data_IF_884112970078
#
_entry.id   IF_884112970078
#
_cell.length_a   1.000
_cell.length_b   1.000
_cell.length_c   1.000
_cell.angle_alpha   90.00
_cell.angle_beta   90.00
_cell.angle_gamma   90.00
#
_symmetry.space_group_name_H-M   'P 1'
#
loop_
_entity.id
_entity.type
_entity.pdbx_description
1 polymer ?
#
# COMPACT_ATOMS: atom_id res chain seq x y z
N UNK A 1 1.30 -17.57 41.50
CA UNK A 1 2.77 -17.51 41.07
C UNK A 1 2.31 -16.13 39.72
N UNK A 2 3.27 -14.92 40.47
CA UNK A 2 3.45 -13.63 39.11
C UNK A 2 4.33 -13.91 38.36
N UNK A 3 3.58 -14.23 37.06
CA UNK A 3 4.56 -14.73 35.74
C UNK A 3 5.58 -13.38 35.70
N UNK A 4 6.28 -13.60 34.92
CA UNK A 4 7.45 -12.58 33.99
C UNK A 4 6.66 -11.07 33.61
N UNK A 5 6.56 -10.11 33.71
CA UNK A 5 6.28 -8.76 33.20
C UNK A 5 6.47 -8.88 31.55
N UNK A 6 5.32 -9.00 31.09
CA UNK A 6 5.27 -9.05 29.30
C UNK A 6 6.09 -7.93 28.56
N UNK A 7 6.20 -6.58 29.57
CA UNK A 7 7.64 -5.63 28.89
C UNK A 7 8.83 -6.32 28.81
N UNK A 8 9.11 -7.09 30.28
CA UNK A 8 10.66 -7.44 30.44
C UNK A 8 10.67 -8.66 28.98
N UNK A 9 9.58 -9.60 28.49
CA UNK A 9 9.85 -10.86 27.63
C UNK A 9 9.90 -10.00 26.77
N UNK A 10 9.56 -9.53 26.48
CA UNK A 10 9.46 -8.52 25.15
C UNK A 10 10.80 -7.96 24.45
N UNK A 11 11.21 -7.05 25.79
CA UNK A 11 12.62 -6.75 25.95
C UNK A 11 14.18 -7.39 25.65
N UNK A 12 13.79 -8.52 26.34
CA UNK A 12 14.66 -9.55 26.22
C UNK A 12 14.88 -10.14 25.17
N UNK A 13 13.56 -10.20 24.09
CA UNK A 13 13.33 -11.24 23.27
C UNK A 13 14.00 -10.29 21.96
N UNK A 14 14.01 -8.95 21.85
CA UNK A 14 14.11 -8.11 20.74
C UNK A 14 15.77 -7.81 20.61
N UNK A 15 15.92 -7.56 22.47
CA UNK A 15 17.56 -7.21 22.43
C UNK A 15 18.22 -8.46 23.53
N UNK A 16 18.58 -9.50 22.81
CA UNK A 16 18.74 -10.40 23.53
C UNK A 16 20.45 -10.70 23.80
N UNK A 17 21.38 -9.31 23.26
CA UNK A 17 22.42 -8.82 23.65
C UNK A 17 22.59 -7.71 23.45
N UNK A 18 22.36 -7.00 24.58
CA UNK A 18 22.10 -5.56 24.70
C UNK A 18 23.30 -4.68 24.61
N UNK A 19 24.02 -3.92 23.64
CA UNK A 19 25.21 -3.07 23.60
C UNK A 19 24.88 -1.84 24.42
N UNK A 20 25.97 -1.05 24.39
CA UNK A 20 25.97 -0.14 25.08
C UNK A 20 25.11 1.35 25.13
N UNK A 21 25.17 1.14 23.43
CA UNK A 21 24.01 2.24 23.07
C UNK A 21 22.42 1.34 22.78
N UNK A 22 22.32 0.62 23.42
CA UNK A 22 20.72 0.06 23.38
C UNK A 22 20.22 0.95 24.48
N UNK A 23 18.52 1.10 24.32
CA UNK A 23 17.84 1.29 25.61
C UNK A 23 17.55 0.24 26.53
N UNK A 24 17.78 0.85 27.79
CA UNK A 24 18.02 0.21 29.24
C UNK A 24 17.10 -0.88 29.45
N UNK A 25 15.93 -0.40 29.07
CA UNK A 25 13.81 -1.31 29.08
C UNK A 25 13.45 -1.10 28.39
N UNK A 26 12.16 -1.71 28.39
CA UNK A 26 11.29 -1.31 27.71
C UNK A 26 10.76 0.15 26.87
N UNK A 27 10.28 0.91 28.28
CA UNK A 27 10.10 2.84 28.58
C UNK A 27 10.87 3.08 27.52
N UNK A 28 12.07 2.82 27.79
CA UNK A 28 13.35 3.76 27.17
C UNK A 28 13.56 3.67 25.84
N UNK A 29 13.11 2.27 25.11
CA UNK A 29 12.71 1.96 24.18
C UNK A 29 11.43 2.47 23.16
N UNK A 30 10.68 2.20 23.78
CA UNK A 30 9.36 2.89 23.74
C UNK A 30 9.38 4.32 23.18
N UNK A 31 9.85 5.51 24.38
CA UNK A 31 10.46 6.56 23.90
C UNK A 31 11.27 6.69 23.11
N UNK A 32 12.27 6.28 22.66
CA UNK A 32 13.04 6.97 22.06
C UNK A 32 12.69 6.20 20.15
N UNK A 33 11.94 5.02 20.16
CA UNK A 33 11.96 4.22 19.13
C UNK A 33 10.28 4.46 18.78
N UNK A 34 9.59 3.49 19.24
CA UNK A 34 7.93 3.56 18.31
C UNK A 34 7.42 4.64 18.80
N UNK A 35 7.14 5.30 19.85
CA UNK A 35 6.71 6.76 19.42
C UNK A 35 6.61 7.58 19.02
N UNK A 36 8.25 8.22 18.39
CA UNK A 36 8.19 8.75 16.95
C UNK A 36 7.68 8.23 15.53
N UNK A 37 8.05 6.80 15.16
CA UNK A 37 7.44 5.77 14.18
C UNK A 37 5.75 6.01 13.96
N UNK A 38 5.39 5.67 15.35
CA UNK A 38 3.68 6.04 14.92
C UNK A 38 3.04 7.32 15.13
N UNK A 39 4.12 8.67 15.40
CA UNK A 39 3.72 10.08 14.97
C UNK A 39 3.58 10.71 13.78
N UNK A 40 5.04 9.84 13.33
CA UNK A 40 5.19 9.45 11.91
C UNK A 40 4.17 8.90 10.90
N UNK A 41 3.87 7.43 11.57
CA UNK A 41 2.43 6.87 10.47
C UNK A 41 1.60 7.95 10.81
N UNK A 42 0.86 8.65 11.80
CA UNK A 42 -0.27 9.40 12.40
C UNK A 42 -0.17 10.35 10.76
N UNK A 43 0.90 11.53 10.83
CA UNK A 43 1.14 12.62 10.37
C UNK A 43 0.95 12.05 8.94
N UNK A 44 1.45 10.71 8.37
CA UNK A 44 1.70 10.01 7.27
C UNK A 44 0.21 9.87 6.48
N UNK A 45 -0.68 9.20 7.82
CA UNK A 45 -1.91 9.08 7.39
C UNK A 45 -2.92 9.81 7.33
N UNK A 46 -3.22 11.07 8.27
CA UNK A 46 -4.00 11.74 8.64
C UNK A 46 -3.39 13.26 7.92
N UNK A 47 -2.55 13.58 7.34
CA UNK A 47 -1.40 14.87 6.67
C UNK A 47 -1.64 15.90 7.90
N UNK A 48 -2.62 16.50 8.51
CA UNK A 48 -2.28 17.54 9.59
C UNK A 48 -2.97 17.15 10.70
N UNK A 49 -2.19 17.09 11.90
CA UNK A 49 -2.54 16.57 13.02
C UNK A 49 -3.52 17.28 13.93
N UNK A 50 -4.29 18.31 13.38
CA UNK A 50 -4.91 19.00 14.24
C UNK A 50 -6.62 18.77 13.93
N UNK A 51 -7.25 17.06 13.45
CA UNK A 51 -7.83 16.52 13.09
C UNK A 51 -7.64 15.70 14.88
N UNK A 52 -9.54 15.60 15.81
CA UNK A 52 -9.37 14.89 17.25
C UNK A 52 -8.96 13.59 17.21
N UNK A 53 -8.98 12.84 15.44
CA UNK A 53 -9.05 11.49 14.53
C UNK A 53 -7.38 11.38 14.82
N UNK A 54 -6.84 11.94 13.97
CA UNK A 54 -4.85 12.29 14.20
C UNK A 54 -4.69 12.19 15.29
N UNK A 55 -4.86 12.80 16.76
CA UNK A 55 -4.48 12.88 18.14
C UNK A 55 -4.59 11.60 18.47
N UNK A 56 -5.95 10.91 18.22
CA UNK A 56 -5.66 9.75 18.93
C UNK A 56 -5.92 8.72 17.97
N UNK A 57 -5.60 8.20 17.24
CA UNK A 57 -5.64 6.75 15.53
C UNK A 57 -6.11 6.22 16.31
N UNK A 58 -5.77 5.53 17.97
CA UNK A 58 -6.51 4.13 18.30
C UNK A 58 -5.99 3.05 17.72
N UNK A 59 -4.62 3.28 17.52
CA UNK A 59 -4.00 2.24 16.78
C UNK A 59 -3.76 0.74 17.72
N UNK A 60 -4.43 -0.08 16.92
CA UNK A 60 -4.68 -1.37 17.59
C UNK A 60 -3.63 -2.40 16.98
N UNK A 61 -2.91 -3.22 17.53
CA UNK A 61 -1.45 -3.97 17.48
C UNK A 61 -1.66 -5.27 17.05
N UNK A 62 -3.71 -5.76 17.48
CA UNK A 62 -3.77 -7.20 17.35
C UNK A 62 -4.32 -6.83 16.02
N UNK A 63 -4.94 -6.09 15.54
CA UNK A 63 -5.56 -5.89 14.18
C UNK A 63 -4.63 -5.49 13.12
N UNK A 64 -4.63 -6.55 12.05
CA UNK A 64 -3.70 -6.85 10.88
C UNK A 64 -3.49 -5.78 10.36
N UNK A 65 -4.79 -4.68 9.79
CA UNK A 65 -4.38 -3.77 8.74
C UNK A 65 -3.29 -2.78 9.68
N UNK A 66 -3.60 -2.54 10.90
CA UNK A 66 -2.48 -1.57 11.59
C UNK A 66 -1.12 -1.92 11.57
N UNK A 67 -0.76 -3.62 11.71
CA UNK A 67 -0.04 -4.22 11.84
C UNK A 67 1.10 -3.89 10.58
N UNK A 68 0.16 -4.01 9.60
CA UNK A 68 0.50 -3.98 7.75
C UNK A 68 1.44 -2.74 8.02
N UNK A 69 0.47 -1.43 8.29
CA UNK A 69 0.93 -0.16 8.10
C UNK A 69 2.07 0.08 9.06
N UNK A 70 2.43 -0.60 10.36
CA UNK A 70 3.44 0.23 11.28
C UNK A 70 4.59 -0.63 10.70
N UNK A 71 4.22 -1.93 10.67
CA UNK A 71 5.59 -2.22 10.03
C UNK A 71 6.07 -2.10 9.15
N UNK A 72 6.05 -1.06 8.04
CA UNK A 72 6.97 -0.34 7.14
C UNK A 72 8.18 -0.15 8.17
N UNK A 73 7.56 0.51 9.29
CA UNK A 73 8.46 1.35 10.37
C UNK A 73 9.52 -0.03 11.32
N UNK A 74 10.98 0.00 11.00
CA UNK A 74 12.23 -0.98 11.75
C UNK A 74 11.85 -1.60 12.80
N UNK A 75 11.53 -0.72 13.88
CA UNK A 75 11.35 -0.74 15.14
C UNK A 75 9.92 -1.88 15.71
N UNK A 76 8.87 -1.07 14.59
CA UNK A 76 7.46 -2.10 14.74
C UNK A 76 7.50 -3.07 13.99
N UNK A 77 8.21 -3.21 13.33
CA UNK A 77 8.58 -4.43 12.42
C UNK A 77 9.22 -5.02 13.37
N UNK A 78 10.34 -5.23 14.27
CA UNK A 78 10.87 -6.07 14.91
C UNK A 78 10.14 -6.48 16.50
N UNK A 79 9.19 -5.13 16.87
CA UNK A 79 8.50 -5.41 17.80
C UNK A 79 7.24 -6.37 17.71
N UNK A 80 7.08 -6.58 16.13
CA UNK A 80 5.34 -7.60 15.91
C UNK A 80 6.03 -8.99 16.01
N UNK A 81 7.62 -8.92 15.21
CA UNK A 81 8.18 -10.53 14.89
C UNK A 81 8.37 -10.87 16.49
N UNK A 82 8.58 -10.03 17.58
CA UNK A 82 8.46 -10.77 19.10
C UNK A 82 7.52 -10.76 19.64
N UNK A 83 6.23 -10.17 19.21
CA UNK A 83 4.87 -10.75 19.37
C UNK A 83 4.45 -12.12 19.22
N UNK A 84 5.16 -12.39 17.97
CA UNK A 84 4.72 -12.82 17.01
C UNK A 84 5.22 -14.95 17.70
N UNK A 85 6.92 -13.98 17.77
CA UNK A 85 7.86 -15.31 18.44
C UNK A 85 7.45 -15.79 19.95
N UNK A 86 7.42 -14.99 20.71
CA UNK A 86 6.37 -15.00 21.79
C UNK A 86 4.80 -15.45 22.01
N UNK A 87 4.19 -15.78 21.10
CA UNK A 87 2.75 -16.13 20.68
C UNK A 87 2.02 -15.10 21.99
N UNK A 88 2.49 -13.98 22.12
CA UNK A 88 1.16 -13.38 23.08
C UNK A 88 -0.08 -13.14 22.73
N UNK A 89 -0.99 -13.43 23.44
CA UNK A 89 -2.39 -13.31 23.67
C UNK A 89 -2.89 -11.69 22.61
N UNK A 90 -3.80 -11.51 22.37
CA UNK A 90 -4.96 -10.05 22.15
C UNK A 90 -4.43 -9.41 23.26
N UNK A 91 -4.99 -10.01 24.39
CA UNK A 91 -5.25 -8.56 25.73
C UNK A 91 -3.21 -9.02 26.00
N UNK A 92 -2.70 -9.71 26.34
CA UNK A 92 -1.36 -9.22 26.87
C UNK A 92 -0.72 -8.07 25.87
N UNK A 93 -1.03 -8.29 24.22
CA UNK A 93 -0.61 -7.03 23.54
C UNK A 93 -1.14 -5.97 23.83
N UNK A 94 -2.42 -6.06 24.28
CA UNK A 94 -3.67 -4.44 25.02
C UNK A 94 -2.84 -4.15 26.40
N UNK A 95 -2.55 -5.36 26.98
CA UNK A 95 -2.13 -4.77 28.12
C UNK A 95 -0.74 -4.08 27.87
N UNK A 96 0.01 -4.44 27.22
CA UNK A 96 1.18 -3.93 27.19
C UNK A 96 1.54 -2.61 26.25
N UNK A 97 0.76 -2.40 25.22
CA UNK A 97 0.24 -1.05 24.54
C UNK A 97 -0.39 0.14 25.09
N UNK A 98 -0.11 0.65 25.95
CA UNK A 98 -0.81 2.04 26.95
C UNK A 98 0.61 2.97 26.63
N UNK A 99 0.54 3.29 25.25
CA UNK A 99 0.97 4.72 25.35
C UNK A 99 0.18 5.78 24.22
N UNK A 100 1.05 6.77 23.98
CA UNK A 100 0.08 7.72 22.87
C UNK A 100 -0.18 7.27 21.63
N UNK A 101 -0.96 7.59 20.98
CA UNK A 101 -1.36 6.61 19.32
C UNK A 101 -2.12 5.17 19.55
N UNK A 102 -1.78 4.60 20.83
CA UNK A 102 -2.58 3.12 20.12
C UNK A 102 -4.36 3.08 21.14
N UNK A 103 -4.64 2.26 20.78
CA UNK A 103 -6.12 2.20 21.05
C UNK A 103 -6.53 2.60 22.50
N UNK A 104 -5.64 2.13 23.65
CA UNK A 104 -5.83 2.55 25.02
C UNK A 104 -6.13 3.83 25.00
N UNK A 105 -5.02 4.80 24.35
CA UNK A 105 -5.27 6.06 24.41
C UNK A 105 -6.24 6.83 24.05
N UNK A 106 -6.86 5.87 22.82
CA UNK A 106 -8.31 6.56 22.53
C UNK A 106 -9.61 6.27 22.72
N UNK A 107 -9.57 5.11 23.71
CA UNK A 107 -10.45 4.85 24.49
C UNK A 107 -10.89 5.32 25.91
N UNK A 108 -9.55 5.73 26.63
CA UNK A 108 -9.18 6.30 28.00
C UNK A 108 -9.72 7.97 27.53
N UNK A 109 -9.06 8.55 26.35
CA UNK A 109 -9.98 9.42 26.03
C UNK A 109 -11.56 9.89 26.06
N UNK A 110 -12.44 9.01 25.09
CA UNK A 110 -13.16 8.63 25.13
C UNK A 110 -14.07 8.96 26.28
N UNK A 111 -13.08 7.72 26.99
CA UNK A 111 -13.91 7.70 28.95
C UNK A 111 -14.30 8.49 29.46
N UNK A 112 -13.03 9.60 29.49
CA UNK A 112 -13.06 10.34 30.38
C UNK A 112 -13.32 11.86 29.75
N UNK A 113 -13.72 11.85 28.67
CA UNK A 113 -14.42 13.23 28.24
C UNK A 113 -16.61 12.84 27.58
N UNK A 114 -16.45 11.46 27.48
CA UNK A 114 -17.59 11.35 27.14
C UNK A 114 -17.47 11.61 25.72
N UNK A 115 -17.14 11.70 24.98
CA UNK A 115 -17.13 11.84 23.61
C UNK A 115 -16.71 11.00 22.82
N UNK A 116 -17.31 10.54 21.59
CA UNK A 116 -16.91 9.21 20.96
C UNK A 116 -16.27 9.67 19.79
N UNK A 117 -14.55 9.51 18.75
CA UNK A 117 -14.30 9.99 18.51
C UNK A 117 -14.64 9.19 17.11
N UNK A 118 -15.20 9.75 15.94
CA UNK A 118 -15.94 9.14 14.74
C UNK A 118 -14.36 8.98 13.75
N UNK A 119 -14.55 7.83 12.91
CA UNK A 119 -13.34 7.40 12.22
C UNK A 119 -14.11 8.18 11.04
N UNK A 120 -13.16 9.14 10.20
CA UNK A 120 -13.93 9.42 9.09
C UNK A 120 -12.63 8.60 8.12
N UNK A 121 -12.04 7.12 7.93
CA UNK A 121 -11.13 6.79 6.97
C UNK A 121 -12.05 6.42 5.98
N UNK A 122 -12.55 6.71 4.91
CA UNK A 122 -13.32 5.90 4.00
C UNK A 122 -14.32 7.38 3.59
N UNK A 123 -14.73 7.90 4.81
CA UNK A 123 -15.90 9.00 4.11
C UNK A 123 -15.78 9.49 2.62
N UNK A 124 -14.61 9.74 2.40
CA UNK A 124 -14.56 10.23 0.42
C UNK A 124 -14.65 8.90 -0.43
N UNK A 125 -14.74 7.91 0.18
CA UNK A 125 -14.58 6.58 -0.90
C UNK A 125 -16.09 6.02 -0.97
N UNK A 126 -16.28 6.42 -2.35
CA UNK A 126 -17.71 5.64 -3.11
C UNK A 126 -17.47 4.57 -3.15
N UNK A 127 -18.65 3.71 -3.17
CA UNK A 127 -18.58 2.27 -3.52
C UNK A 127 -18.33 2.09 -4.87
N UNK A 128 -17.47 0.84 -4.48
CA UNK A 128 -17.28 0.17 -5.83
C UNK A 128 -18.36 0.13 -6.93
N UNK A 129 -18.39 1.09 -8.04
CA UNK A 129 -19.26 0.46 -9.42
C UNK A 129 -18.50 0.14 -10.39
N UNK A 130 -18.90 -1.52 -10.66
CA UNK A 130 -18.90 -1.78 -11.87
C UNK A 130 -19.11 -1.29 -13.03
N UNK A 131 -17.46 -1.21 -14.17
CA UNK A 131 -17.30 -0.20 -15.22
C UNK A 131 -18.26 0.16 -16.09
N UNK A 132 -19.17 -0.49 -16.49
CA UNK A 132 -20.31 -0.56 -17.24
C UNK A 132 -21.55 0.77 -16.64
N UNK A 133 -21.84 0.73 -15.57
CA UNK A 133 -22.48 1.55 -14.37
C UNK A 133 -21.83 2.78 -14.07
N UNK A 134 -20.91 3.22 -14.22
CA UNK A 134 -19.93 3.94 -14.28
C UNK A 134 -20.77 5.17 -14.99
N UNK A 135 -20.83 6.42 -14.28
CA UNK A 135 -21.55 6.91 -15.49
C UNK A 135 -20.66 7.55 -16.24
N UNK A 136 -20.78 7.59 -17.76
CA UNK A 136 -19.88 7.84 -18.43
C UNK A 136 -19.48 9.75 -17.90
N UNK A 137 -18.54 9.51 -17.41
CA UNK A 137 -17.61 11.27 -17.42
C UNK A 137 -17.44 11.79 -18.38
N UNK A 138 -17.96 12.58 -19.46
CA UNK A 138 -17.58 13.54 -19.99
C UNK A 138 -17.21 14.62 -19.27
N UNK A 139 -15.72 14.19 -19.64
CA UNK A 139 -14.88 15.13 -19.00
C UNK A 139 -15.42 16.59 -19.92
N UNK A 140 -16.42 16.99 -19.01
CA UNK A 140 -16.32 18.35 -19.47
C UNK A 140 -15.39 19.54 -19.12
N UNK A 141 -14.22 19.85 -19.61
CA UNK A 141 -13.46 21.05 -19.86
C UNK A 141 -14.10 22.11 -18.78
N UNK A 142 -13.67 21.82 -18.27
CA UNK A 142 -14.52 23.23 -16.67
C UNK A 142 -13.32 24.21 -17.81
N UNK A 143 -14.37 25.46 -18.16
CA UNK A 143 -13.15 26.43 -18.53
C UNK A 143 -13.00 27.12 -17.11
N UNK A 144 -11.19 27.54 -17.43
CA UNK A 144 -11.44 27.94 -16.52
C UNK A 144 -11.48 29.58 -16.42
N UNK A 145 -12.35 29.45 -15.26
CA UNK A 145 -12.89 31.33 -15.43
C UNK A 145 -11.68 31.26 -14.22
N UNK A 146 -10.78 32.51 -14.75
CA UNK A 146 -9.84 33.46 -14.15
C UNK A 146 -10.75 34.16 -12.86
N UNK A 147 -10.06 33.36 -12.00
CA UNK A 147 -10.72 34.58 -10.83
C UNK A 147 -9.56 35.83 -10.89
N UNK A 148 -10.35 37.19 -11.13
CA UNK A 148 -10.23 38.47 -11.07
C UNK A 148 -9.04 38.09 -10.32
N UNK A 149 -7.77 38.25 -9.75
CA UNK A 149 -6.85 39.05 -8.59
C UNK A 149 -6.40 39.74 -9.10
N UNK A 150 -6.59 41.35 -9.04
CA UNK A 150 -6.07 42.72 -9.11
C UNK A 150 -4.33 42.27 -8.80
N UNK A 151 -3.54 42.09 -9.50
CA UNK A 151 -1.63 42.67 -8.68
C UNK A 151 -1.68 44.02 -9.72
N UNK A 152 -1.08 44.98 -9.22
CA UNK A 152 -0.08 46.09 -9.67
C UNK A 152 1.11 45.46 -10.23
N UNK A 153 1.25 46.42 -11.52
CA UNK A 153 2.23 46.51 -12.19
C UNK A 153 3.95 46.89 -11.16
N UNK A 154 5.10 45.76 -11.45
CA UNK A 154 5.84 46.35 -11.42
C UNK A 154 7.02 45.02 -12.22
N UNK A 155 7.41 46.35 -13.88
CA UNK A 155 8.51 45.93 -14.68
C UNK A 155 9.46 45.34 -14.24
N UNK A 156 10.06 43.94 -15.12
CA UNK A 156 11.07 43.44 -15.36
C UNK A 156 11.14 43.01 -16.94
N UNK A 157 12.23 43.74 -17.56
CA UNK A 157 12.77 43.54 -18.79
C UNK A 157 13.45 42.31 -19.22
N UNK A 158 12.97 42.34 -20.72
CA UNK A 158 13.07 41.59 -21.61
C UNK A 158 14.49 40.87 -22.29
N UNK A 159 14.71 39.30 -21.13
CA UNK A 159 15.70 38.55 -22.75
C UNK A 159 15.61 37.13 -22.36
N UNK A 160 15.71 36.37 -23.27
CA UNK A 160 16.35 35.13 -23.28
C UNK A 160 16.50 33.83 -22.37
N UNK A 161 15.64 32.73 -23.17
CA UNK A 161 15.79 31.47 -23.07
C UNK A 161 14.35 30.91 -23.90
N UNK A 162 14.84 30.39 -24.91
CA UNK A 162 14.08 29.02 -25.73
C UNK A 162 14.43 27.81 -24.95
N UNK A 163 12.82 27.29 -24.90
CA UNK A 163 12.67 25.98 -24.74
C UNK A 163 11.58 25.31 -25.24
N UNK A 164 11.76 24.73 -26.64
CA UNK A 164 11.33 24.27 -27.52
C UNK A 164 10.53 22.89 -26.43
N UNK A 165 9.13 22.88 -26.27
CA UNK A 165 8.37 21.53 -26.01
C UNK A 165 7.54 21.79 -26.42
N UNK A 166 6.64 21.25 -27.84
CA UNK A 166 6.00 21.20 -28.16
C UNK A 166 4.92 19.58 -27.39
N UNK A 167 4.89 19.67 -26.51
CA UNK A 167 4.52 18.31 -26.06
C UNK A 167 3.02 17.97 -27.24
N UNK A 168 3.36 17.29 -28.26
CA UNK A 168 2.32 16.69 -29.01
C UNK A 168 1.80 16.11 -28.49
N UNK A 169 -0.08 16.52 -28.05
CA UNK A 169 -1.11 15.96 -27.77
C UNK A 169 -1.44 14.62 -28.68
N UNK A 170 -0.53 13.80 -28.35
CA UNK A 170 -0.71 12.25 -29.15
C UNK A 170 -2.08 11.77 -28.04
N UNK A 171 -3.00 12.04 -28.46
CA UNK A 171 -4.34 11.21 -27.35
C UNK A 171 -3.20 9.20 -27.75
N UNK A 172 -3.19 8.95 -26.29
CA UNK A 172 -3.23 7.76 -26.05
C UNK A 172 -4.06 6.71 -26.10
N UNK A 173 -4.35 5.95 -26.39
CA UNK A 173 -5.62 4.88 -26.60
C UNK A 173 -4.96 4.32 -26.10
N UNK A 174 -6.00 3.60 -25.30
CA UNK A 174 -5.70 3.00 -24.23
C UNK A 174 -5.61 1.13 -25.22
N UNK A 175 -4.60 0.38 -25.52
CA UNK A 175 -3.96 -0.51 -25.85
C UNK A 175 -4.54 -1.75 -25.28
N UNK A 176 -4.53 -1.86 -23.83
CA UNK A 176 -5.53 -2.50 -23.03
C UNK A 176 -6.70 -3.23 -22.61
N UNK A 177 -7.53 -2.66 -23.48
CA UNK A 177 -8.97 -2.72 -24.08
C UNK A 177 -9.36 -3.18 -24.85
N UNK A 178 -8.89 -3.12 -25.81
CA UNK A 178 -8.74 -3.85 -27.30
C UNK A 178 -8.13 -4.97 -27.02
N UNK A 179 -7.17 -5.36 -26.41
CA UNK A 179 -6.40 -6.70 -26.02
C UNK A 179 -7.39 -7.55 -24.78
N UNK A 180 -7.92 -7.11 -24.29
CA UNK A 180 -8.50 -7.53 -22.92
C UNK A 180 -9.77 -8.19 -23.91
N UNK A 181 -10.74 -7.69 -24.28
CA UNK A 181 -11.58 -8.02 -25.12
C UNK A 181 -11.54 -9.54 -25.89
N UNK A 182 -10.15 -9.38 -27.06
CA UNK A 182 -9.48 -10.45 -27.77
C UNK A 182 -8.92 -11.28 -26.98
N UNK A 183 -9.14 -11.37 -25.36
CA UNK A 183 -8.45 -12.17 -25.12
C UNK A 183 -9.85 -13.12 -24.08
N UNK A 184 -10.47 -12.52 -23.94
CA UNK A 184 -12.11 -13.17 -23.65
C UNK A 184 -12.50 -13.78 -24.76
N UNK A 185 -12.47 -13.33 -26.36
CA UNK A 185 -13.10 -14.01 -27.12
C UNK A 185 -11.98 -15.28 -27.30
N UNK A 186 -11.34 -15.26 -27.45
CA UNK A 186 -10.20 -16.49 -27.21
C UNK A 186 -10.57 -17.61 -25.96
N UNK A 187 -10.84 -16.65 -25.23
CA UNK A 187 -10.83 -17.94 -23.88
C UNK A 187 -12.41 -18.45 -23.78
N UNK A 188 -13.59 -17.58 -24.32
CA UNK A 188 -14.75 -18.19 -24.88
C UNK A 188 -14.86 -19.33 -26.13
N UNK A 189 -14.03 -19.09 -26.83
CA UNK A 189 -14.14 -19.82 -27.91
C UNK A 189 -13.09 -21.76 -27.54
N UNK A 190 -12.61 -21.40 -26.45
CA UNK A 190 -11.65 -22.30 -25.93
C UNK A 190 -12.68 -23.41 -25.22
N UNK A 191 -13.77 -22.21 -24.27
CA UNK A 191 -14.48 -22.98 -23.33
C UNK A 191 -15.94 -24.02 -24.25
N UNK A 192 -15.98 -23.21 -25.16
CA UNK A 192 -16.72 -23.99 -26.52
C UNK A 192 -16.49 -25.24 -26.87
N UNK A 193 -14.63 -25.60 -26.80
CA UNK A 193 -14.37 -26.47 -27.25
C UNK A 193 -13.04 -26.76 -28.39
N UNK A 194 -12.93 -25.47 -28.69
CA UNK A 194 -12.21 -25.44 -29.75
C UNK A 194 -11.01 -25.08 -29.04
N UNK A 195 -9.99 -26.27 -28.31
CA UNK A 195 -8.96 -25.94 -27.76
C UNK A 195 -7.57 -26.06 -29.02
N UNK A 196 -7.91 -26.15 -29.89
CA UNK A 196 -6.69 -25.48 -30.96
C UNK A 196 -7.04 -23.86 -31.56
N UNK A 197 -7.87 -23.14 -31.07
CA UNK A 197 -7.79 -21.73 -31.46
C UNK A 197 -6.31 -21.07 -30.75
N UNK A 198 -5.87 -20.04 -31.79
CA UNK A 198 -4.45 -19.19 -30.77
C UNK A 198 -4.55 -18.31 -30.25
N UNK A 199 -4.16 -18.37 -29.08
CA UNK A 199 -4.46 -17.33 -27.94
C UNK A 199 -4.30 -16.26 -28.49
N UNK A 200 -3.53 -15.77 -29.25
CA UNK A 200 -3.54 -14.13 -30.14
C UNK A 200 -2.72 -14.30 -31.26
N UNK A 201 -2.90 -14.63 -32.58
CA UNK A 201 -2.81 -15.00 -33.79
C UNK A 201 -1.86 -13.45 -34.04
N UNK A 202 -1.94 -12.45 -33.51
CA UNK A 202 -0.26 -11.49 -33.73
C UNK A 202 0.70 -11.79 -33.14
N UNK A 203 0.56 -12.26 -31.44
CA UNK A 203 1.43 -12.73 -30.90
C UNK A 203 2.22 -14.13 -31.22
N UNK A 204 1.26 -14.72 -31.81
CA UNK A 204 2.17 -16.14 -32.40
C UNK A 204 2.63 -16.06 -33.76
N UNK A 205 2.01 -14.94 -34.49
CA UNK A 205 3.22 -14.61 -35.76
C UNK A 205 4.52 -13.41 -35.31
N UNK A 206 4.43 -12.74 -33.97
CA UNK A 206 5.61 -12.18 -33.86
C UNK A 206 6.42 -12.96 -33.62
N UNK A 207 6.19 -13.83 -32.81
CA UNK A 207 7.08 -14.53 -31.87
C UNK A 207 7.52 -16.09 -32.51
N UNK A 208 6.70 -16.12 -34.14
CA UNK A 208 7.39 -16.66 -35.42
C UNK A 208 8.36 -16.55 -36.15
N UNK A 209 8.27 -14.66 -36.11
CA UNK A 209 9.22 -13.82 -37.24
C UNK A 209 10.01 -13.32 -36.00
N UNK A 210 10.10 -13.62 -34.80
CA UNK A 210 11.14 -13.62 -33.83
C UNK A 210 12.21 -14.86 -34.09
N UNK A 211 11.70 -16.14 -34.18
CA UNK A 211 12.36 -17.07 -34.36
C UNK A 211 12.97 -17.34 -35.85
N UNK A 212 12.63 -16.79 -36.79
CA UNK A 212 12.73 -16.99 -38.02
C UNK A 212 14.02 -15.73 -38.64
N UNK A 213 13.89 -14.87 -37.60
CA UNK A 213 14.74 -13.73 -38.29
C UNK A 213 16.09 -13.45 -37.17
N UNK A 214 15.79 -13.78 -36.38
CA UNK A 214 17.64 -14.08 -35.46
C UNK A 214 16.68 -15.13 -33.52
N UNK A 215 17.76 -15.91 -33.65
CA UNK A 215 17.62 -17.10 -32.91
C UNK A 215 17.83 -16.50 -31.65
N UNK A 216 16.34 -16.64 -30.85
CA UNK A 216 16.30 -16.05 -29.87
C UNK A 216 16.05 -17.59 -28.89
N UNK A 217 17.45 -17.70 -28.83
CA UNK A 217 17.61 -18.39 -27.29
C UNK A 217 16.85 -18.59 -26.40
N UNK A 218 15.64 -19.46 -26.36
CA UNK A 218 14.97 -19.39 -25.01
C UNK A 218 15.78 -20.77 -23.68
N UNK A 219 16.99 -20.43 -24.11
CA UNK A 219 17.37 -20.67 -22.61
C UNK A 219 18.41 -19.98 -22.12
N UNK A 220 17.04 -18.42 -22.05
CA UNK A 220 17.44 -18.21 -20.67
C UNK A 220 16.76 -18.52 -19.28
N UNK A 221 17.64 -19.32 -18.62
CA UNK A 221 16.89 -20.32 -17.03
C UNK A 221 15.97 -19.38 -16.15
N UNK A 222 15.98 -18.37 -16.25
CA UNK A 222 14.85 -17.47 -15.62
C UNK A 222 13.71 -17.84 -15.69
N UNK A 223 13.45 -18.44 -17.13
CA UNK A 223 11.79 -18.41 -17.65
C UNK A 223 11.31 -20.13 -17.19
N UNK A 224 12.16 -20.54 -16.33
CA UNK A 224 11.51 -21.87 -15.62
C UNK A 224 9.95 -21.81 -15.06
N UNK A 225 9.62 -22.53 -15.78
CA UNK A 225 7.85 -22.29 -15.22
C UNK A 225 7.88 -22.95 -13.38
N UNK A 226 8.47 -23.28 -13.45
CA UNK A 226 9.05 -23.24 -11.45
C UNK A 226 9.71 -22.05 -11.17
N UNK A 227 10.22 -20.68 -11.99
CA UNK A 227 10.83 -19.78 -11.34
C UNK A 227 9.95 -19.01 -10.37
N UNK A 228 9.95 -18.93 -8.84
CA UNK A 228 9.54 -18.18 -7.72
C UNK A 228 9.95 -16.85 -7.98
N UNK A 229 9.34 -16.12 -9.03
CA UNK A 229 8.89 -14.61 -9.29
C UNK A 229 8.19 -14.32 -8.09
N UNK A 230 8.57 -12.93 -7.38
CA UNK A 230 8.24 -12.32 -6.20
C UNK A 230 7.38 -11.63 -6.46
N UNK A 231 6.20 -11.45 -6.56
CA UNK A 231 4.35 -11.13 -6.99
C UNK A 231 4.01 -12.10 -7.96
N UNK A 232 4.34 -13.30 -8.20
CA UNK A 232 3.40 -14.15 -9.05
C UNK A 232 2.74 -15.12 -8.31
N UNK A 233 1.41 -15.29 -8.23
CA UNK A 233 0.67 -16.80 -7.30
C UNK A 233 0.78 -17.89 -7.77
N UNK A 234 1.69 -18.54 -7.40
CA UNK A 234 1.77 -20.51 -7.45
C UNK A 234 0.36 -20.71 -8.28
N UNK A 235 0.55 -21.02 -9.56
CA UNK A 235 -0.80 -21.84 -10.20
C UNK A 235 -1.26 -22.97 -8.58
N UNK A 236 -2.66 -22.87 -9.23
CA UNK A 236 -3.17 -24.20 -7.73
C UNK A 236 -3.08 -25.64 -8.63
N UNK A 237 -2.20 -26.26 -7.93
CA UNK A 237 -1.94 -27.88 -8.78
C UNK A 237 -3.51 -28.22 -8.47
N UNK A 238 -4.13 -28.70 -9.49
CA UNK A 238 -5.23 -29.14 -9.85
C UNK A 238 -5.14 -30.29 -9.17
N UNK A 239 -6.05 -30.54 -8.14
CA UNK A 239 -6.72 -31.60 -7.74
C UNK A 239 -6.84 -33.21 -8.95
N UNK A 240 -5.81 -34.06 -8.79
CA UNK A 240 -6.66 -34.99 -9.24
C UNK A 240 -8.18 -35.57 -8.72
N UNK A 241 -8.99 -35.54 -9.31
CA UNK A 241 -9.81 -37.05 -9.55
C UNK A 241 -10.44 -37.39 -10.69
#
# INVERSE_FOLDING_TARGET
>A
MKGRPVDQLVYECMFPKPKTGDPQHFQAFLQRSLVPEVRHETQAFYGHLTSQEAKYPGLDYSYRPHRVRLSRFPWHRRLFRAFDNLRLTEYEIATLTKWEGTRWAKERFEKEKGIIIRDTTGDGIEDWVSPELRPTVVRFAVPAVEEELEEEEEELDDNDLEDDNVESDIEITSVGTALNERLIAAAAEREAGNITAPMDEAWEQWMKDAYENDGVGISNPNLNPNANIVGTRPAPNGSRV
#
